data_IF_549396332535
#
_entry.id   IF_549396332535
#
_cell.length_a   1.000
_cell.length_b   1.000
_cell.length_c   1.000
_cell.angle_alpha   90.00
_cell.angle_beta   90.00
_cell.angle_gamma   90.00
#
_symmetry.space_group_name_H-M   'P 1'
#
loop_
_entity.id
_entity.type
_entity.pdbx_description
1 polymer ?
#
# COMPACT_ATOMS: atom_id res chain seq x y z
N UNK A 1 50.47 65.19 25.32
CA UNK A 1 50.09 63.67 24.69
C UNK A 1 49.13 63.42 25.46
N UNK A 2 48.12 63.43 23.92
CA UNK A 2 46.83 62.73 24.98
C UNK A 2 46.43 61.37 23.83
N UNK A 3 45.91 61.01 24.22
CA UNK A 3 45.74 59.72 23.59
C UNK A 3 44.24 59.78 23.41
N UNK A 4 43.81 59.51 22.00
CA UNK A 4 42.42 59.47 22.01
C UNK A 4 42.21 57.89 21.33
N UNK A 5 40.61 58.05 22.33
CA UNK A 5 39.92 56.60 22.39
C UNK A 5 38.83 56.62 20.97
N UNK A 6 39.02 55.36 20.86
CA UNK A 6 38.44 54.87 19.57
C UNK A 6 37.37 54.40 19.93
N UNK A 7 35.77 54.50 20.45
CA UNK A 7 34.68 54.18 20.94
C UNK A 7 34.25 53.10 19.80
N UNK A 8 34.51 50.97 19.58
CA UNK A 8 33.74 50.48 18.48
C UNK A 8 32.58 50.31 19.18
N UNK A 9 31.83 50.83 18.66
CA UNK A 9 30.16 50.21 18.72
C UNK A 9 29.98 49.08 17.61
N UNK A 10 29.94 48.20 18.74
CA UNK A 10 28.96 47.11 18.30
C UNK A 10 27.73 46.88 17.86
N UNK A 11 27.33 46.84 16.32
CA UNK A 11 25.90 46.68 15.93
C UNK A 11 25.66 45.09 15.96
N UNK A 12 25.01 44.60 17.32
CA UNK A 12 24.29 43.50 17.28
C UNK A 12 23.51 43.29 16.38
N UNK A 13 23.19 42.74 15.21
CA UNK A 13 22.80 41.97 13.89
C UNK A 13 21.78 40.95 14.63
N UNK A 14 20.87 40.99 15.30
CA UNK A 14 19.94 40.12 15.71
C UNK A 14 19.10 39.27 14.32
N UNK A 15 20.05 38.18 14.14
CA UNK A 15 19.87 37.41 13.53
C UNK A 15 18.74 36.40 13.63
N UNK A 16 17.03 37.18 13.73
CA UNK A 16 15.76 36.32 13.55
C UNK A 16 15.32 35.05 12.50
N UNK A 17 15.49 34.19 13.33
CA UNK A 17 15.43 32.96 12.66
C UNK A 17 13.84 33.25 11.86
N UNK A 18 14.10 33.16 10.64
CA UNK A 18 13.04 33.13 9.61
C UNK A 18 12.35 31.59 9.28
N UNK A 19 11.39 31.15 10.20
CA UNK A 19 10.95 29.80 9.81
C UNK A 19 9.84 30.00 8.82
N UNK A 20 11.05 29.53 7.82
CA UNK A 20 10.37 28.97 6.75
C UNK A 20 9.04 28.12 6.79
N UNK A 21 7.85 28.64 7.08
CA UNK A 21 6.72 27.67 7.08
C UNK A 21 6.97 26.88 5.81
N UNK A 22 7.29 26.02 5.59
CA UNK A 22 7.49 24.83 4.15
C UNK A 22 5.43 24.72 4.58
N UNK A 23 4.56 25.21 3.65
CA UNK A 23 3.58 24.88 3.10
C UNK A 23 3.50 22.89 2.88
N UNK A 24 2.18 22.67 2.98
CA UNK A 24 1.79 21.31 3.10
C UNK A 24 2.61 20.93 1.72
N UNK A 25 3.67 19.62 2.08
CA UNK A 25 4.41 19.07 1.36
C UNK A 25 3.61 18.29 0.02
N UNK A 26 3.38 18.77 -1.27
CA UNK A 26 2.54 18.28 -1.99
C UNK A 26 2.86 16.63 -2.01
N UNK A 27 2.03 15.90 -1.83
CA UNK A 27 2.27 14.03 -2.04
C UNK A 27 2.02 13.46 -3.52
N UNK A 28 2.68 12.65 -3.87
CA UNK A 28 2.37 12.39 -5.33
C UNK A 28 2.12 10.89 -5.06
N UNK A 29 1.69 10.33 -6.28
CA UNK A 29 1.49 8.81 -6.61
C UNK A 29 2.67 7.97 -6.31
N UNK A 30 4.09 8.85 -6.64
CA UNK A 30 5.10 7.95 -7.12
C UNK A 30 5.96 8.46 -5.70
N UNK A 31 5.95 8.63 -4.92
CA UNK A 31 6.58 9.12 -3.04
C UNK A 31 7.01 7.69 -2.99
N UNK A 32 8.16 7.47 -2.85
CA UNK A 32 8.81 6.41 -1.87
C UNK A 32 8.33 5.94 -0.29
N UNK A 33 7.64 5.15 -0.03
CA UNK A 33 7.02 4.92 1.32
C UNK A 33 8.23 3.98 1.84
N UNK A 34 8.64 3.72 3.10
CA UNK A 34 8.79 2.54 3.73
C UNK A 34 7.51 1.97 4.46
N UNK A 35 7.57 0.71 4.18
CA UNK A 35 6.12 -0.15 4.52
C UNK A 35 6.68 -0.64 5.67
N UNK A 36 5.70 -0.24 6.67
CA UNK A 36 6.08 -1.68 7.99
C UNK A 36 7.11 -1.80 8.76
N UNK A 37 8.07 -2.67 9.65
CA UNK A 37 9.25 -2.72 10.54
C UNK A 37 9.81 -3.19 9.56
N UNK A 38 9.74 -4.65 8.24
CA UNK A 38 10.75 -4.36 7.23
C UNK A 38 11.49 -2.98 6.30
N UNK A 39 10.53 -2.05 6.35
CA UNK A 39 10.99 -0.49 5.77
C UNK A 39 10.84 -0.96 4.26
N UNK A 40 9.95 -1.56 3.57
CA UNK A 40 10.09 -2.06 2.36
C UNK A 40 9.50 -1.22 1.30
N UNK A 41 10.60 -1.01 0.82
CA UNK A 41 10.16 0.82 -0.35
C UNK A 41 9.11 0.34 -1.29
N UNK A 42 8.11 0.82 -1.24
CA UNK A 42 7.05 1.02 -2.51
C UNK A 42 6.15 2.51 -2.45
N UNK A 43 5.59 2.53 -3.60
CA UNK A 43 5.23 3.75 -4.10
C UNK A 43 3.81 4.02 -3.08
N UNK A 44 3.66 5.35 -2.82
CA UNK A 44 2.48 5.53 -2.49
C UNK A 44 0.91 4.96 -2.58
N UNK A 45 1.12 5.27 -4.08
CA UNK A 45 0.14 4.73 -5.28
C UNK A 45 0.57 3.43 -5.16
N UNK A 46 -0.23 2.09 -4.99
CA UNK A 46 0.00 0.98 -5.81
C UNK A 46 -1.46 0.75 -6.78
N UNK A 47 -0.91 0.05 -7.76
CA UNK A 47 -1.90 -0.39 -8.58
C UNK A 47 -2.50 -1.91 -8.15
N UNK A 48 -3.97 -1.83 -8.23
CA UNK A 48 -4.87 -3.14 -7.98
C UNK A 48 -4.91 -3.00 -8.81
N UNK A 49 -5.03 -5.16 -9.44
CA UNK A 49 -5.22 -5.21 -10.36
C UNK A 49 -6.66 -6.35 -10.15
N UNK A 50 -7.16 -5.86 -8.79
CA UNK A 50 -8.38 -6.90 -8.39
C UNK A 50 -9.78 -6.05 -8.28
N UNK A 51 -10.03 -5.42 -9.16
CA UNK A 51 -11.07 -4.90 -9.09
C UNK A 51 -12.18 -5.62 -9.43
N UNK A 52 -13.53 -6.08 -8.25
CA UNK A 52 -13.96 -7.36 -8.42
C UNK A 52 -13.53 -8.78 -8.37
N UNK A 53 -12.23 -8.88 -8.06
CA UNK A 53 -11.62 -9.97 -8.54
C UNK A 53 -12.00 -10.96 -7.65
N UNK A 54 -12.39 -12.13 -8.38
CA UNK A 54 -12.93 -13.74 -7.75
C UNK A 54 -12.46 -14.82 -9.10
N UNK A 55 -12.35 -15.64 -8.56
CA UNK A 55 -12.67 -16.80 -9.52
C UNK A 55 -11.67 -17.04 -10.61
N UNK A 56 -10.34 -16.14 -10.40
CA UNK A 56 -9.32 -15.95 -11.42
C UNK A 56 -9.52 -15.48 -12.44
N UNK A 57 -10.27 -14.01 -12.22
CA UNK A 57 -10.47 -12.96 -13.09
C UNK A 57 -10.73 -12.18 -12.71
N UNK A 58 -10.37 -10.41 -12.92
CA UNK A 58 -10.87 -9.30 -12.21
C UNK A 58 -11.79 -8.63 -13.30
N UNK A 59 -11.95 -7.20 -13.17
CA UNK A 59 -12.29 -6.06 -14.19
C UNK A 59 -11.28 -5.77 -15.19
N UNK A 60 -10.62 -5.62 -14.74
CA UNK A 60 -8.38 -5.54 -15.55
C UNK A 60 -9.02 -6.57 -16.38
N UNK A 61 -8.50 -7.92 -16.17
CA UNK A 61 -7.98 -9.01 -16.76
C UNK A 61 -9.98 -8.86 -18.11
N UNK A 62 -10.79 -8.57 -17.96
CA UNK A 62 -11.80 -8.93 -18.60
C UNK A 62 -11.91 -7.63 -19.72
N UNK A 63 -11.22 -6.47 -19.36
CA UNK A 63 -11.75 -5.23 -20.14
C UNK A 63 -10.16 -5.45 -20.86
N UNK A 64 -9.31 -5.50 -20.24
CA UNK A 64 -7.82 -4.82 -21.03
C UNK A 64 -7.68 -6.55 -21.33
N UNK A 65 -7.73 -7.42 -20.88
CA UNK A 65 -6.94 -8.45 -21.93
C UNK A 65 -5.31 -8.51 -21.40
N UNK A 66 -4.58 -9.32 -22.02
CA UNK A 66 -3.37 -9.73 -21.27
C UNK A 66 -2.22 -8.07 -21.88
N UNK A 67 -2.33 -7.94 -23.04
CA UNK A 67 -1.67 -6.40 -23.72
C UNK A 67 -1.59 -5.55 -22.95
N UNK A 68 -3.21 -5.09 -22.25
CA UNK A 68 -3.39 -3.81 -21.61
C UNK A 68 -3.48 -3.86 -20.78
N UNK A 69 -3.73 -5.18 -19.74
CA UNK A 69 -3.37 -4.66 -18.26
C UNK A 69 -1.68 -4.66 -18.02
N UNK A 70 -1.23 -5.27 -19.21
CA UNK A 70 -0.01 -5.13 -19.05
C UNK A 70 1.22 -4.16 -19.58
N UNK A 71 0.37 -3.25 -20.34
CA UNK A 71 0.61 -1.82 -20.59
C UNK A 71 0.16 -0.68 -19.77
N UNK A 72 -0.65 -1.03 -18.94
CA UNK A 72 -1.42 -0.02 -17.67
C UNK A 72 -0.46 -0.08 -16.76
N UNK A 73 -0.06 -1.54 -16.24
CA UNK A 73 1.43 -1.41 -15.43
C UNK A 73 2.19 -0.99 -15.90
N UNK A 74 3.02 -1.37 -16.95
CA UNK A 74 4.22 -0.52 -17.63
C UNK A 74 3.86 1.14 -17.71
N UNK A 75 2.61 1.47 -17.91
CA UNK A 75 2.40 3.14 -17.82
C UNK A 75 2.48 3.69 -16.45
N UNK A 76 1.96 2.69 -15.39
CA UNK A 76 2.25 3.10 -13.87
C UNK A 76 3.87 3.39 -13.58
N UNK A 77 4.54 2.06 -13.99
CA UNK A 77 6.05 2.09 -14.09
C UNK A 77 7.05 3.80 -14.38
N UNK A 78 6.59 4.05 -15.67
CA UNK A 78 7.26 4.59 -16.77
C UNK A 78 6.50 6.20 -15.74
N UNK A 79 5.33 6.81 -15.19
CA UNK A 79 5.08 7.48 -14.27
C UNK A 79 5.40 7.13 -12.67
N UNK A 80 6.47 6.44 -12.47
CA UNK A 80 6.54 6.27 -11.22
C UNK A 80 6.30 5.51 -10.25
N UNK A 81 5.34 4.85 -10.44
CA UNK A 81 4.23 3.97 -9.40
C UNK A 81 4.74 2.63 -9.92
N UNK A 82 5.47 2.32 -8.63
CA UNK A 82 6.71 0.69 -8.89
C UNK A 82 5.49 -0.19 -8.10
N UNK A 83 4.66 -0.10 -7.36
CA UNK A 83 3.84 -0.83 -6.41
C UNK A 83 2.63 -1.53 -7.29
N UNK A 84 2.64 -2.56 -7.40
CA UNK A 84 1.91 -4.20 -7.95
C UNK A 84 0.97 -4.46 -7.05
N UNK A 85 -0.18 -4.37 -6.79
CA UNK A 85 -1.08 -5.26 -6.06
C UNK A 85 -2.07 -6.35 -6.63
N UNK A 86 -1.99 -7.70 -6.24
CA UNK A 86 -2.59 -8.56 -7.15
C UNK A 86 -2.52 -9.56 -6.06
N UNK A 87 -3.37 -10.70 -6.39
CA UNK A 87 -3.52 -11.99 -5.65
C UNK A 87 -4.01 -13.03 -6.32
N UNK A 88 -3.71 -13.91 -5.70
CA UNK A 88 -3.76 -15.72 -6.44
C UNK A 88 -5.28 -15.54 -7.16
N UNK A 89 -6.51 -15.23 -6.34
CA UNK A 89 -7.90 -15.05 -6.45
C UNK A 89 -8.06 -14.02 -7.99
N UNK A 90 -7.53 -13.32 -7.97
CA UNK A 90 -7.28 -12.44 -9.30
C UNK A 90 -7.57 -13.20 -10.75
N UNK A 91 -6.41 -13.92 -10.26
CA UNK A 91 -5.79 -14.97 -11.67
C UNK A 91 -4.96 -13.53 -12.17
N UNK A 92 -3.87 -12.68 -12.02
CA UNK A 92 -3.45 -10.84 -12.55
C UNK A 92 -1.90 -11.62 -12.25
N UNK A 93 -1.27 -13.12 -11.82
CA UNK A 93 0.02 -13.14 -12.26
C UNK A 93 0.67 -12.86 -13.57
N UNK A 94 -0.51 -13.56 -14.04
CA UNK A 94 0.63 -13.81 -15.51
C UNK A 94 0.73 -12.60 -16.28
N UNK A 95 -0.21 -11.58 -16.12
CA UNK A 95 -0.71 -9.98 -16.78
C UNK A 95 0.53 -9.43 -15.91
N UNK A 96 0.68 -9.40 -14.34
CA UNK A 96 2.11 -8.97 -13.87
C UNK A 96 3.34 -9.30 -14.30
N UNK A 97 3.86 -10.55 -14.86
CA UNK A 97 4.62 -11.29 -15.70
C UNK A 97 5.18 -10.62 -17.03
N UNK A 98 3.94 -10.54 -17.68
CA UNK A 98 4.00 -9.79 -18.88
C UNK A 98 4.28 -8.42 -18.87
N UNK A 99 4.05 -7.79 -17.81
CA UNK A 99 4.45 -5.96 -17.70
C UNK A 99 6.03 -6.33 -17.06
N UNK A 100 6.21 -6.99 -16.65
CA UNK A 100 7.82 -7.35 -16.09
C UNK A 100 8.98 -7.27 -17.46
N UNK A 101 8.54 -8.07 -18.24
CA UNK A 101 9.60 -8.56 -19.51
C UNK A 101 10.03 -6.88 -19.98
N UNK A 102 9.15 -6.22 -19.30
CA UNK A 102 10.17 -4.63 -19.73
C UNK A 102 9.87 -3.76 -18.91
N UNK A 103 9.70 -4.34 -17.45
CA UNK A 103 10.17 -3.14 -16.84
C UNK A 103 11.15 -3.96 -15.23
N UNK A 104 12.40 -3.49 -14.98
CA UNK A 104 13.28 -4.38 -13.94
C UNK A 104 12.85 -4.62 -12.89
N UNK A 105 12.47 -6.21 -12.53
CA UNK A 105 11.59 -6.60 -11.07
C UNK A 105 12.35 -6.07 -10.49
N UNK A 106 13.57 -5.72 -9.98
CA UNK A 106 14.22 -4.98 -8.37
C UNK A 106 13.81 -3.23 -8.31
N UNK A 107 12.86 -3.02 -9.34
CA UNK A 107 12.75 -1.42 -9.16
C UNK A 107 11.26 -1.63 -8.99
N UNK A 108 10.36 -2.60 -8.65
CA UNK A 108 8.75 -2.91 -8.45
C UNK A 108 8.78 -3.70 -7.42
N UNK A 109 7.83 -3.15 -6.28
CA UNK A 109 7.47 -3.39 -5.38
C UNK A 109 6.21 -4.86 -5.59
N UNK A 110 6.01 -6.08 -5.40
CA UNK A 110 4.56 -6.69 -5.55
C UNK A 110 4.54 -7.15 -4.50
N UNK A 111 3.18 -6.84 -4.62
CA UNK A 111 2.14 -7.05 -3.20
C UNK A 111 1.15 -8.87 -4.07
N UNK A 112 1.31 -9.58 -3.15
CA UNK A 112 0.02 -10.77 -3.72
C UNK A 112 -0.40 -11.73 -2.12
N UNK A 113 -1.41 -12.15 -2.21
CA UNK A 113 -1.92 -13.03 -1.20
C UNK A 113 -2.62 -14.12 -1.87
N UNK A 114 -2.79 -14.58 -0.66
CA UNK A 114 -3.07 -16.67 -0.64
C UNK A 114 -4.05 -16.82 0.06
N UNK A 115 -5.07 -17.89 0.06
CA UNK A 115 -5.97 -18.74 0.90
C UNK A 115 -5.69 -19.90 1.43
N UNK A 116 -4.16 -19.75 1.16
CA UNK A 116 -3.52 -21.19 2.38
C UNK A 116 -4.28 -21.35 3.39
N UNK A 117 -4.00 -22.34 4.30
CA UNK A 117 -4.04 -22.70 5.45
C UNK A 117 -3.03 -23.84 6.18
N UNK A 118 -2.26 -24.45 5.50
CA UNK A 118 -1.05 -25.06 6.28
C UNK A 118 -0.32 -24.95 5.35
N UNK A 119 0.98 -25.68 6.09
CA UNK A 119 1.95 -24.82 5.80
C UNK A 119 2.58 -25.73 3.98
N UNK A 120 1.91 -26.79 3.81
CA UNK A 120 1.97 -27.01 2.29
C UNK A 120 1.57 -26.80 1.36
N UNK A 121 0.20 -26.16 1.47
CA UNK A 121 -0.32 -25.23 0.63
C UNK A 121 0.12 -24.14 0.33
N UNK A 122 0.62 -23.02 1.60
CA UNK A 122 1.70 -22.19 1.00
C UNK A 122 2.72 -22.42 0.79
N UNK A 123 3.25 -23.60 0.70
CA UNK A 123 4.73 -23.80 -0.33
C UNK A 123 4.56 -23.88 -1.47
N UNK A 124 3.46 -24.57 -1.93
CA UNK A 124 3.16 -24.83 -3.20
C UNK A 124 2.14 -23.60 -3.96
N UNK A 125 1.63 -22.73 -3.13
CA UNK A 125 1.39 -21.83 -3.43
C UNK A 125 2.58 -20.16 -3.59
N UNK A 126 3.45 -20.40 -3.15
CA UNK A 126 4.73 -19.73 -3.03
C UNK A 126 5.87 -20.24 -4.24
N UNK A 127 5.72 -21.14 -5.00
CA UNK A 127 6.18 -21.80 -5.75
C UNK A 127 5.89 -21.26 -7.07
N UNK A 128 4.34 -21.65 -6.99
CA UNK A 128 3.56 -21.59 -7.71
C UNK A 128 3.26 -19.99 -8.43
N UNK A 129 3.10 -18.73 -7.62
CA UNK A 129 3.25 -17.65 -7.42
C UNK A 129 4.58 -16.96 -8.24
N UNK A 130 5.45 -17.52 -7.60
CA UNK A 130 7.06 -16.79 -8.35
C UNK A 130 6.94 -17.15 -9.49
N UNK A 131 6.56 -18.73 -10.18
CA UNK A 131 6.73 -19.18 -11.47
C UNK A 131 6.05 -18.09 -12.00
N UNK A 132 4.44 -17.95 -11.42
CA UNK A 132 3.65 -17.19 -12.85
C UNK A 132 3.72 -15.66 -12.98
N UNK A 133 4.66 -15.06 -11.83
CA UNK A 133 5.28 -13.51 -11.44
C UNK A 133 6.67 -13.45 -12.06
N UNK A 134 7.07 -14.45 -12.40
CA UNK A 134 8.56 -14.93 -12.95
C UNK A 134 9.34 -14.06 -12.08
N UNK A 135 9.39 -14.32 -10.92
CA UNK A 135 9.98 -13.81 -9.84
C UNK A 135 10.56 -14.80 -8.52
N UNK A 136 11.85 -14.36 -7.93
CA UNK A 136 12.24 -15.42 -7.35
C UNK A 136 11.81 -15.07 -6.08
N UNK A 137 11.46 -13.84 -5.53
CA UNK A 137 10.73 -13.33 -4.29
C UNK A 137 9.41 -12.45 -4.39
N UNK A 138 8.71 -12.42 -3.42
CA UNK A 138 7.91 -11.79 -3.53
C UNK A 138 7.73 -10.53 -2.51
N UNK A 139 7.65 -8.90 -2.50
CA UNK A 139 8.34 -7.70 -1.57
C UNK A 139 6.73 -8.10 -0.56
N UNK A 140 5.86 -8.15 -0.52
CA UNK A 140 4.34 -8.38 0.21
C UNK A 140 3.81 -9.38 -0.08
N UNK A 141 3.65 -10.19 0.81
CA UNK A 141 3.02 -11.37 1.38
C UNK A 141 1.88 -11.58 2.38
N UNK A 142 0.03 -11.64 1.32
CA UNK A 142 -0.85 -11.49 2.74
C UNK A 142 -1.48 -12.47 2.83
N UNK A 143 -1.99 -13.48 4.09
CA UNK A 143 -2.98 -13.83 3.90
C UNK A 143 -4.25 -13.14 3.26
N UNK A 144 -5.03 -13.89 2.84
CA UNK A 144 -6.04 -13.07 1.69
C UNK A 144 -7.55 -13.23 2.78
N UNK A 145 -8.23 -11.93 2.83
CA UNK A 145 -9.69 -11.86 3.29
C UNK A 145 -9.45 -12.49 4.59
N UNK A 146 -9.37 -12.64 5.88
CA UNK A 146 -9.53 -12.75 7.18
C UNK A 146 -10.90 -12.48 7.73
N UNK A 147 -11.42 -13.16 8.12
CA UNK A 147 -13.24 -12.85 8.09
C UNK A 147 -13.52 -12.88 9.83
N UNK A 148 -12.53 -13.95 10.36
CA UNK A 148 -12.84 -14.61 12.03
C UNK A 148 -11.98 -14.38 12.84
N UNK A 149 -11.71 -13.70 13.81
CA UNK A 149 -11.08 -13.39 15.09
C UNK A 149 -10.07 -14.69 15.10
N UNK A 150 -10.51 -15.87 15.25
CA UNK A 150 -9.89 -16.98 15.06
C UNK A 150 -9.01 -17.18 13.75
N UNK A 151 -8.47 -16.44 13.03
CA UNK A 151 -7.77 -16.90 11.67
C UNK A 151 -6.42 -16.95 12.05
N UNK A 152 -5.75 -16.64 13.47
CA UNK A 152 -4.46 -16.79 13.46
C UNK A 152 -4.14 -18.28 13.49
N UNK A 153 -5.37 -18.82 14.49
CA UNK A 153 -5.00 -20.51 14.88
C UNK A 153 -5.26 -21.04 13.67
N UNK A 154 -6.18 -21.01 12.81
CA UNK A 154 -6.47 -21.70 11.21
C UNK A 154 -5.52 -21.10 10.54
N UNK A 155 -4.60 -20.17 9.80
CA UNK A 155 -3.61 -20.14 9.23
C UNK A 155 -2.11 -20.61 9.87
N UNK A 156 -1.93 -20.93 11.11
CA UNK A 156 -0.79 -21.40 11.79
C UNK A 156 0.21 -21.91 10.89
N UNK A 157 -0.10 -22.68 9.89
CA UNK A 157 0.63 -23.40 9.03
C UNK A 157 1.22 -22.92 7.96
N UNK A 158 0.00 -22.00 7.16
CA UNK A 158 0.66 -20.93 6.47
C UNK A 158 1.73 -19.73 6.53
N UNK A 159 1.21 -19.27 8.25
CA UNK A 159 2.07 -18.22 8.80
C UNK A 159 3.24 -18.58 9.08
N UNK A 160 3.33 -20.12 9.89
CA UNK A 160 5.07 -20.90 9.65
C UNK A 160 5.87 -21.06 8.56
N UNK A 161 4.90 -21.62 7.56
CA UNK A 161 5.71 -21.43 6.46
C UNK A 161 6.30 -19.70 5.85
N UNK A 162 5.58 -18.89 5.74
CA UNK A 162 5.55 -17.72 5.25
C UNK A 162 6.97 -17.32 6.01
N UNK A 163 6.70 -17.61 7.23
CA UNK A 163 8.44 -16.78 8.41
C UNK A 163 9.80 -17.17 8.16
N UNK A 164 9.33 -18.73 7.74
CA UNK A 164 10.61 -19.11 6.98
C UNK A 164 11.02 -18.37 5.51
N UNK A 165 9.97 -19.03 4.71
CA UNK A 165 10.00 -18.19 3.73
C UNK A 165 10.98 -16.54 3.74
N UNK A 166 10.66 -15.91 4.67
CA UNK A 166 11.04 -14.60 4.58
C UNK A 166 12.16 -14.64 5.69
N UNK A 167 12.53 -15.43 6.23
CA UNK A 167 13.61 -15.78 6.64
C UNK A 167 15.30 -16.06 5.39
N UNK A 168 14.56 -17.05 4.54
CA UNK A 168 15.24 -17.10 3.35
C UNK A 168 15.18 -15.96 2.49
N UNK A 169 14.83 -15.03 2.59
CA UNK A 169 14.49 -14.07 1.91
C UNK A 169 13.68 -13.84 0.48
N UNK A 170 12.62 -15.04 0.38
CA UNK A 170 11.83 -14.85 -0.61
C UNK A 170 10.84 -14.37 -0.65
N UNK A 171 10.36 -13.16 0.86
CA UNK A 171 9.18 -12.94 0.86
C UNK A 171 10.05 -11.47 1.91
N UNK A 172 9.52 -10.30 1.62
CA UNK A 172 10.52 -9.41 2.12
C UNK A 172 9.38 -9.29 3.17
N UNK A 173 8.06 -8.65 3.09
CA UNK A 173 7.50 -8.70 4.50
C UNK A 173 5.70 -9.24 4.64
N UNK A 174 5.66 -9.46 5.47
CA UNK A 174 4.19 -10.73 5.82
C UNK A 174 3.02 -9.74 6.46
N UNK A 175 1.80 -10.22 6.37
CA UNK A 175 0.46 -9.68 6.66
C UNK A 175 -0.74 -10.05 6.83
N UNK A 176 -1.76 -9.51 6.74
CA UNK A 176 -3.37 -10.01 6.59
C UNK A 176 -3.56 -8.72 5.32
N UNK A 177 -5.07 -9.11 5.33
CA UNK A 177 -6.33 -8.82 4.55
C UNK A 177 -7.46 -8.75 5.32
N UNK A 178 -7.99 -7.89 6.53
CA UNK A 178 -9.03 -8.34 7.01
C UNK A 178 -10.49 -7.82 6.31
N UNK A 179 -11.30 -8.50 6.57
CA UNK A 179 -12.72 -8.25 6.11
C UNK A 179 -14.08 -8.35 7.18
N UNK A 180 -13.36 -8.10 8.48
CA UNK A 180 -14.11 -7.69 9.29
C UNK A 180 -13.62 -7.16 10.69
N UNK A 181 -14.11 -6.28 11.77
CA UNK A 181 -13.84 -5.75 12.88
C UNK A 181 -13.31 -6.74 13.82
N UNK A 182 -13.32 -8.00 13.93
CA UNK A 182 -12.85 -8.93 14.57
C UNK A 182 -11.66 -9.72 14.19
N UNK A 183 -11.46 -10.00 13.41
CA UNK A 183 -10.36 -9.92 12.32
C UNK A 183 -9.32 -8.82 12.11
N UNK A 184 -10.07 -7.61 12.17
CA UNK A 184 -8.83 -6.96 12.04
C UNK A 184 -8.36 -6.29 13.65
N UNK A 185 -9.39 -6.66 14.28
CA UNK A 185 -8.79 -6.51 16.14
C UNK A 185 -7.56 -7.49 16.34
N UNK A 186 -8.20 -8.77 15.61
CA UNK A 186 -6.76 -9.64 15.88
C UNK A 186 -5.75 -9.79 15.55
N UNK A 187 -5.95 -8.72 14.17
CA UNK A 187 -4.69 -8.45 13.05
C UNK A 187 -3.97 -7.27 14.18
N UNK A 188 -4.53 -6.42 14.67
CA UNK A 188 -3.68 -5.22 15.29
C UNK A 188 -2.76 -6.40 16.73
N UNK A 189 -3.65 -6.73 17.33
CA UNK A 189 -2.45 -7.59 18.31
C UNK A 189 -2.03 -8.50 18.09
N UNK A 190 -1.47 -8.96 16.80
CA UNK A 190 -0.81 -10.06 16.60
C UNK A 190 0.24 -9.89 16.07
N UNK A 191 2.00 -10.37 16.83
CA UNK A 191 2.80 -10.10 16.06
C UNK A 191 3.41 -9.80 15.10
N UNK A 192 2.85 -11.46 14.56
CA UNK A 192 3.41 -11.86 13.36
C UNK A 192 2.76 -11.21 11.87
N UNK A 193 1.95 -10.12 12.28
CA UNK A 193 1.25 -8.89 10.97
C UNK A 193 2.47 -7.68 11.27
N UNK A 194 3.17 -7.73 10.15
CA UNK A 194 4.34 -6.90 10.23
C UNK A 194 3.34 -5.80 8.87
N UNK A 195 2.56 -5.75 7.93
CA UNK A 195 1.64 -5.29 7.34
C UNK A 195 0.39 -5.50 7.05
N UNK A 196 -1.02 -4.55 7.35
CA UNK A 196 -2.29 -4.89 7.08
C UNK A 196 -2.61 -4.33 5.95
N UNK A 197 -3.48 -4.72 5.53
CA UNK A 197 -4.33 -4.19 3.96
C UNK A 197 -5.63 -4.01 4.20
N UNK A 198 -6.45 -2.63 4.59
CA UNK A 198 -7.18 -2.60 5.42
C UNK A 198 -8.39 -1.64 4.58
N UNK A 199 -9.24 -1.66 4.52
CA UNK A 199 -10.56 -0.95 4.43
C UNK A 199 -10.76 0.26 4.58
N UNK A 200 -10.38 1.35 3.95
CA UNK A 200 -10.51 2.65 4.72
C UNK A 200 -10.92 4.03 3.36
N UNK A 201 -12.27 4.48 4.12
CA UNK A 201 -12.45 5.31 3.17
C UNK A 201 -13.20 6.85 4.27
N UNK A 202 -13.63 8.02 3.69
CA UNK A 202 -14.35 8.93 4.80
C UNK A 202 -16.05 8.08 5.30
N UNK A 203 -16.49 7.60 4.29
CA UNK A 203 -17.83 7.62 4.37
C UNK A 203 -18.17 6.15 5.33
N UNK A 204 -17.15 5.28 5.22
CA UNK A 204 -17.44 4.02 6.32
C UNK A 204 -18.11 3.16 5.10
N UNK A 205 -18.17 3.12 3.67
CA UNK A 205 -18.56 2.56 2.76
C UNK A 205 -17.81 0.67 2.43
N UNK A 206 -17.84 0.01 2.50
CA UNK A 206 -17.78 -1.30 2.57
C UNK A 206 -16.51 -1.59 3.42
N UNK A 207 -16.52 -1.00 4.39
CA UNK A 207 -15.38 -0.76 5.80
C UNK A 207 -16.32 -2.08 6.45
N UNK A 208 -15.00 -2.42 7.85
CA UNK A 208 -15.04 -3.99 8.63
C UNK A 208 -16.15 -3.08 9.49
N UNK A 209 -15.80 -1.78 10.50
CA UNK A 209 -16.99 -1.08 11.24
C UNK A 209 -17.41 0.40 10.42
N UNK A 210 -18.52 1.12 11.37
CA UNK A 210 -17.67 2.81 11.42
C UNK A 210 -16.24 3.15 11.24
N UNK A 211 -16.37 4.30 10.82
CA UNK A 211 -14.86 4.92 10.14
C UNK A 211 -14.25 5.02 11.59
N UNK A 212 -15.03 5.89 12.70
CA UNK A 212 -14.50 6.00 14.02
C UNK A 212 -13.54 4.59 14.54
N UNK A 213 -14.86 3.79 14.64
CA UNK A 213 -14.14 2.34 15.00
C UNK A 213 -12.82 1.78 14.32
N UNK A 214 -12.97 1.65 13.00
CA UNK A 214 -11.93 1.11 12.29
C UNK A 214 -10.41 2.24 12.41
N UNK A 215 -10.61 3.42 12.32
CA UNK A 215 -9.42 4.61 12.52
C UNK A 215 -8.88 4.09 13.54
N UNK A 216 -9.52 3.87 14.58
CA UNK A 216 -8.81 3.73 15.99
C UNK A 216 -8.41 2.81 15.88
N UNK A 217 -8.85 1.14 15.49
CA UNK A 217 -7.87 0.06 15.42
C UNK A 217 -6.80 0.57 14.84
N UNK A 218 -6.94 1.24 13.59
CA UNK A 218 -5.50 1.15 13.08
C UNK A 218 -4.55 2.49 13.37
N UNK A 219 -4.59 3.29 13.73
CA UNK A 219 -3.81 3.92 14.73
C UNK A 219 -3.64 2.78 15.55
N UNK A 220 -3.90 2.17 16.71
CA UNK A 220 -3.58 0.68 17.47
C UNK A 220 -2.39 0.82 16.68
N UNK A 221 -2.62 0.00 15.35
CA UNK A 221 -1.54 -1.15 14.34
C UNK A 221 -0.14 -0.16 14.03
N UNK A 222 -0.19 1.28 13.69
CA UNK A 222 0.85 1.95 13.66
C UNK A 222 1.14 2.48 14.70
N UNK A 223 0.80 3.08 15.67
CA UNK A 223 2.03 3.04 17.21
C UNK A 223 2.03 1.69 17.57
N UNK A 224 1.77 0.47 17.19
CA UNK A 224 2.47 -0.55 16.96
C UNK A 224 4.03 -1.09 15.79
N UNK A 225 4.04 0.23 15.60
CA UNK A 225 5.00 0.02 14.18
C UNK A 225 4.90 -1.09 12.51
N UNK A 226 3.21 -1.14 12.93
CA UNK A 226 3.13 -1.72 11.67
C UNK A 226 2.58 -1.05 10.26
N UNK A 227 2.54 -1.84 9.21
CA UNK A 227 2.70 -0.89 8.14
C UNK A 227 0.87 -1.12 7.47
N UNK A 228 0.25 -0.03 6.88
CA UNK A 228 -1.24 0.02 6.72
C UNK A 228 -1.23 0.36 5.13
N UNK A 229 -1.70 -0.54 4.50
CA UNK A 229 -2.24 -0.04 3.00
C UNK A 229 -3.85 -0.19 3.14
N UNK A 230 -4.05 1.32 2.56
CA UNK A 230 -5.33 1.65 2.29
C UNK A 230 -6.22 0.71 1.48
N UNK A 231 -7.50 -0.16 1.02
CA UNK A 231 -7.90 -0.42 0.18
C UNK A 231 -9.17 -0.11 -0.05
N UNK A 232 -10.36 -0.20 -1.23
CA UNK A 232 -11.60 0.17 -0.82
C UNK A 232 -11.75 1.95 -0.75
N UNK A 233 -10.71 2.62 -1.23
CA UNK A 233 -10.33 3.86 -0.86
C UNK A 233 -11.53 4.72 -1.63
N UNK A 234 -12.29 4.19 -2.73
CA UNK A 234 -13.61 4.46 -3.51
C UNK A 234 -14.93 3.43 -3.04
N UNK A 235 -14.44 3.08 -1.86
CA UNK A 235 -15.28 2.02 -1.43
C UNK A 235 -15.96 1.40 -2.48
N UNK A 236 -15.49 0.34 -3.19
CA UNK A 236 -15.43 -0.25 -4.38
C UNK A 236 -16.15 0.07 -5.39
N UNK A 237 -16.22 1.33 -5.51
CA UNK A 237 -16.82 2.24 -6.83
C UNK A 237 -18.08 2.97 -6.52
N UNK A 238 -18.40 2.81 -5.22
CA UNK A 238 -19.59 3.24 -4.62
C UNK A 238 -18.96 4.99 -4.60
N UNK A 239 -18.23 5.42 -4.37
CA UNK A 239 -17.73 6.55 -4.15
C UNK A 239 -16.73 7.40 -4.82
N UNK A 240 -17.11 7.26 -6.20
CA UNK A 240 -16.45 7.62 -7.33
C UNK A 240 -16.67 8.79 -7.71
N UNK A 241 -17.80 9.56 -7.29
CA UNK A 241 -18.13 11.13 -7.22
C UNK A 241 -17.81 12.00 -5.78
N UNK A 242 -17.07 11.22 -5.09
CA UNK A 242 -16.26 11.74 -4.11
C UNK A 242 -14.71 11.68 -3.95
N UNK A 243 -14.36 11.16 -5.02
CA UNK A 243 -12.95 10.83 -5.60
C UNK A 243 -11.92 12.09 -4.58
N UNK A 244 -12.18 12.82 -4.64
CA UNK A 244 -10.86 14.03 -4.40
C UNK A 244 -11.26 14.19 -2.98
N UNK A 245 -12.85 13.89 -2.54
CA UNK A 245 -12.50 13.94 -0.70
C UNK A 245 -12.46 12.66 -0.20
N UNK A 246 -12.14 11.54 -1.15
CA UNK A 246 -11.75 10.32 -0.28
C UNK A 246 -10.07 10.10 -0.34
N UNK A 247 -9.57 10.53 -1.49
CA UNK A 247 -7.77 10.81 -1.91
C UNK A 247 -7.36 11.92 -0.43
N UNK A 248 -8.08 13.09 -0.72
CA UNK A 248 -7.98 14.16 0.99
C UNK A 248 -7.71 13.54 2.36
N UNK A 249 -9.10 12.27 2.36
CA UNK A 249 -9.25 11.34 3.91
C UNK A 249 -8.07 10.88 3.62
N UNK A 250 -7.60 10.22 2.68
CA UNK A 250 -6.29 8.78 2.91
C UNK A 250 -4.99 9.27 3.42
N UNK A 251 -4.91 10.51 2.57
CA UNK A 251 -3.58 10.84 2.44
C UNK A 251 -3.37 12.24 3.82
N UNK A 252 -4.39 12.76 4.15
CA UNK A 252 -3.99 13.80 5.63
C UNK A 252 -4.45 13.28 6.99
N UNK A 253 -5.40 11.92 6.80
CA UNK A 253 -5.15 11.13 8.43
C UNK A 253 -3.73 10.76 8.98
N UNK A 254 -2.37 10.48 8.26
CA UNK A 254 -1.39 10.05 9.12
C UNK A 254 -1.74 8.38 9.22
N UNK A 255 -2.92 7.84 8.95
CA UNK A 255 -3.08 6.44 9.28
C UNK A 255 -2.69 5.48 8.44
N UNK A 256 -3.12 5.64 6.95
CA UNK A 256 -2.83 4.70 6.14
C UNK A 256 -0.82 5.27 5.46
N UNK A 257 0.13 4.21 4.93
CA UNK A 257 1.34 5.01 4.70
C UNK A 257 1.04 4.80 3.54
N UNK A 258 0.38 3.99 2.60
CA UNK A 258 0.36 3.81 1.16
C UNK A 258 -1.25 3.29 0.31
N UNK A 259 -1.69 3.39 -0.19
CA UNK A 259 -2.99 3.07 -0.55
C UNK A 259 -3.07 2.02 -1.99
N UNK A 260 -3.81 0.81 -2.35
CA UNK A 260 -4.35 0.47 -3.43
C UNK A 260 -5.68 0.92 -3.99
N UNK A 261 -5.58 1.33 -5.32
CA UNK A 261 -6.44 1.91 -6.53
C UNK A 261 -6.52 1.17 -7.52
N UNK A 262 -7.47 0.28 -7.92
CA UNK A 262 -7.35 -0.21 -9.23
C UNK A 262 -7.87 0.72 -10.57
N UNK A 263 -7.50 0.86 -11.31
CA UNK A 263 -7.85 1.98 -12.66
C UNK A 263 -8.28 0.75 -13.59
N UNK A 264 -8.55 0.96 -14.82
CA UNK A 264 -9.59 -0.15 -15.64
C UNK A 264 -8.97 0.46 -17.00
N UNK A 265 -8.59 1.93 -16.87
CA UNK A 265 -7.48 1.81 -18.29
C UNK A 265 -6.40 3.36 -17.96
N UNK A 266 -5.63 3.62 -18.72
CA UNK A 266 -4.88 4.35 -18.88
C UNK A 266 -5.41 6.02 -18.25
N UNK A 267 -6.37 6.05 -18.79
CA UNK A 267 -7.00 7.39 -18.82
C UNK A 267 -7.65 7.37 -17.19
N UNK A 268 -8.14 6.79 -16.72
CA UNK A 268 -8.52 6.25 -15.00
C UNK A 268 -7.42 6.58 -14.43
N UNK A 269 -6.23 5.84 -14.73
CA UNK A 269 -4.83 6.09 -13.94
C UNK A 269 -4.04 7.42 -14.24
N UNK A 270 -4.26 8.03 -15.39
CA UNK A 270 -3.47 9.05 -15.95
C UNK A 270 -4.52 10.40 -14.82
N UNK A 271 -5.75 10.27 -14.57
CA UNK A 271 -7.03 11.30 -13.65
C UNK A 271 -6.37 11.46 -12.28
N UNK A 272 -6.22 9.89 -11.59
CA UNK A 272 -5.94 9.47 -10.36
C UNK A 272 -4.50 9.83 -9.59
N UNK A 273 -3.59 10.13 -10.86
CA UNK A 273 -1.85 10.82 -10.60
C UNK A 273 -2.54 12.39 -10.19
N UNK A 274 -2.96 12.71 -11.15
CA UNK A 274 -3.53 14.45 -11.09
C UNK A 274 -4.32 14.53 -10.21
N UNK A 275 -5.36 13.61 -9.73
CA UNK A 275 -5.67 13.93 -8.25
C UNK A 275 -5.42 13.63 -7.19
N UNK A 276 -4.27 12.97 -6.83
CA UNK A 276 -3.53 12.42 -5.45
C UNK A 276 -2.94 14.09 -5.34
N UNK A 277 -1.99 14.47 -5.95
CA UNK A 277 -1.24 16.05 -5.33
C UNK A 277 -2.49 16.77 -5.03
N UNK A 278 -3.50 17.16 -5.96
CA UNK A 278 -4.34 18.29 -5.95
C UNK A 278 -5.13 17.63 -4.37
N UNK A 279 -5.38 16.39 -4.43
CA UNK A 279 -6.04 16.36 -3.09
C UNK A 279 -5.32 16.73 -1.20
N UNK A 280 -3.88 16.47 -1.85
CA UNK A 280 -3.40 16.49 -0.52
C UNK A 280 -2.76 17.84 -0.14
N UNK A 281 -3.23 19.02 -1.23
CA UNK A 281 -3.05 19.96 -0.61
C UNK A 281 -4.11 21.25 -0.11
N UNK A 282 -5.28 20.51 -0.09
CA UNK A 282 -6.72 21.02 0.63
C UNK A 282 -6.41 21.34 2.09
N UNK A 283 -6.27 21.83 2.28
CA UNK A 283 -6.61 22.30 4.08
C UNK A 283 -7.98 22.18 4.50
#
# INVERSE_FOLDING_TARGET
>A
MQRRDFIRGAVSLSAFPYHLFAGPTKKLASDVIELGPKKVKVTRLAMGTGTNGMGGSSNQTRKLGMSGLADLLRTAYDNGVCFYDSADQYGTHPYVKEALKKVPREKVALLTKTHANTYNEMKADLDRFRQELGTDYIDVMLLHCMMDPDWPARKKGAMDFISEAQSKGLIKTKGVSCHTLGALKTAAKTPWVEVDLARFNPAGAIMDADVATVTAVLKDMKAAGKGIIGMKIFGAGKLRHRADECLQYALSTGIVDCFTIGSESISEFTELTKKIPAASTRG
#
